data_IF_815819948040
#
_entry.id   IF_815819948040
#
_cell.length_a   1.000
_cell.length_b   1.000
_cell.length_c   1.000
_cell.angle_alpha   90.00
_cell.angle_beta   90.00
_cell.angle_gamma   90.00
#
_symmetry.space_group_name_H-M   'P 1'
#
loop_
_entity.id
_entity.type
_entity.pdbx_description
1 polymer ?
#
# COMPACT_ATOMS: atom_id res chain seq x y z
N UNK A 1 36.06 5.21 6.16
CA UNK A 1 35.32 5.04 5.25
C UNK A 1 33.81 5.39 5.11
N UNK A 2 33.66 6.78 4.61
CA UNK A 2 32.18 7.17 5.13
C UNK A 2 31.51 6.18 3.46
N UNK A 3 30.78 5.38 3.32
CA UNK A 3 30.08 5.00 2.60
C UNK A 3 29.15 5.73 2.44
N UNK A 4 29.00 6.65 1.63
CA UNK A 4 27.93 7.44 1.15
C UNK A 4 26.72 6.45 0.79
N UNK A 5 26.19 6.47 1.20
CA UNK A 5 25.07 5.01 0.73
C UNK A 5 24.18 6.23 -0.51
N UNK A 6 24.52 5.99 -1.60
CA UNK A 6 23.83 6.66 -2.98
C UNK A 6 22.55 5.72 -2.91
N UNK A 7 21.43 6.76 -2.32
CA UNK A 7 20.00 5.78 -2.65
C UNK A 7 19.38 5.69 -4.13
N UNK A 8 19.60 4.27 -4.55
CA UNK A 8 19.03 4.10 -5.80
C UNK A 8 17.58 5.02 -5.85
N UNK A 9 18.15 5.85 -7.04
CA UNK A 9 16.23 6.45 -7.51
C UNK A 9 15.37 5.76 -7.95
N UNK A 10 14.42 5.99 -7.28
CA UNK A 10 12.88 5.15 -7.49
C UNK A 10 12.58 5.41 -8.99
N UNK A 11 11.98 4.51 -9.42
CA UNK A 11 11.58 4.95 -10.84
C UNK A 11 9.96 5.26 -10.94
N UNK A 12 9.51 6.60 -11.26
CA UNK A 12 8.38 6.61 -11.25
C UNK A 12 7.54 7.02 -12.42
N UNK A 13 6.78 6.22 -13.34
CA UNK A 13 6.35 5.98 -14.52
C UNK A 13 5.15 6.85 -14.81
N UNK A 14 4.52 7.50 -15.93
CA UNK A 14 3.80 8.11 -16.12
C UNK A 14 2.44 6.93 -16.41
N UNK A 15 1.34 7.31 -15.83
CA UNK A 15 0.16 6.19 -16.19
C UNK A 15 -0.61 7.36 -17.18
N UNK A 16 -0.70 8.47 -16.62
CA UNK A 16 -1.48 9.27 -17.26
C UNK A 16 -2.93 8.91 -17.52
N UNK A 17 -3.16 8.19 -15.72
CA UNK A 17 -4.93 7.33 -15.87
C UNK A 17 -6.04 8.67 -15.45
N UNK A 18 -5.84 9.63 -15.03
CA UNK A 18 -6.61 11.12 -14.58
C UNK A 18 -6.64 11.80 -15.82
N UNK A 19 -5.88 12.44 -16.54
CA UNK A 19 -5.71 13.66 -17.42
C UNK A 19 -4.40 13.45 -17.64
N UNK A 20 -4.40 14.66 -18.10
CA UNK A 20 -2.34 15.33 -18.56
C UNK A 20 -1.88 16.17 -18.26
N UNK A 21 -2.07 16.65 -16.65
CA UNK A 21 -1.99 17.46 -15.73
C UNK A 21 -0.21 16.71 -15.21
N UNK A 22 0.76 16.77 -15.45
CA UNK A 22 1.91 16.27 -14.62
C UNK A 22 1.71 16.34 -13.15
N UNK A 23 1.42 17.69 -12.60
CA UNK A 23 1.32 18.01 -11.58
C UNK A 23 0.37 17.49 -10.34
N UNK A 24 -0.40 16.36 -11.01
CA UNK A 24 -1.55 15.11 -10.30
C UNK A 24 -0.44 13.95 -9.77
N UNK A 25 -0.44 13.65 -8.46
CA UNK A 25 0.02 12.35 -8.42
C UNK A 25 -0.63 11.20 -8.82
N UNK A 26 -1.64 11.13 -9.15
CA UNK A 26 -2.81 10.00 -9.32
C UNK A 26 -2.31 9.73 -11.14
N UNK A 27 -1.64 10.61 -11.87
CA UNK A 27 -1.14 10.30 -12.96
C UNK A 27 0.49 9.73 -13.07
N UNK A 28 0.56 9.18 -11.75
CA UNK A 28 2.28 8.85 -11.54
C UNK A 28 1.65 7.42 -10.92
N UNK A 29 3.10 6.04 -11.48
CA UNK A 29 2.67 4.96 -10.92
C UNK A 29 2.71 4.75 -9.09
N UNK A 30 4.05 5.81 -8.94
CA UNK A 30 4.08 5.87 -6.81
C UNK A 30 2.94 6.30 -6.13
N UNK A 31 1.65 6.95 -7.25
CA UNK A 31 1.07 7.71 -6.88
C UNK A 31 1.53 9.22 -5.78
N UNK A 32 2.76 9.62 -6.41
CA UNK A 32 3.73 10.80 -6.24
C UNK A 32 4.04 11.98 -7.53
N UNK A 33 3.74 13.24 -6.97
CA UNK A 33 4.27 14.17 -8.01
C UNK A 33 5.91 13.37 -8.23
N UNK A 34 6.22 13.06 -9.05
CA UNK A 34 8.23 12.99 -9.53
C UNK A 34 8.94 14.48 -8.34
N UNK A 35 10.03 14.21 -7.70
CA UNK A 35 10.81 14.93 -7.17
C UNK A 35 12.38 14.32 -8.06
N UNK A 36 13.21 15.19 -7.21
CA UNK A 36 14.53 14.78 -8.01
C UNK A 36 15.48 13.53 -7.72
N UNK A 37 14.57 12.98 -6.44
CA UNK A 37 15.16 11.56 -6.25
C UNK A 37 14.24 10.38 -6.99
N UNK A 38 13.75 10.68 -8.29
CA UNK A 38 12.43 9.88 -9.00
C UNK A 38 13.06 10.01 -10.62
N UNK A 39 13.32 8.48 -11.54
CA UNK A 39 13.49 8.47 -12.55
C UNK A 39 12.48 8.50 -13.28
N UNK A 40 12.43 9.21 -13.85
CA UNK A 40 10.83 9.56 -14.83
C UNK A 40 10.80 8.81 -16.08
N UNK A 41 9.58 7.96 -16.47
CA UNK A 41 9.43 7.29 -17.50
C UNK A 41 8.01 7.67 -18.00
N UNK A 42 8.21 7.64 -19.25
CA UNK A 42 6.93 8.47 -19.99
C UNK A 42 6.89 6.99 -21.43
N UNK A 43 6.00 6.38 -21.16
CA UNK A 43 5.34 5.39 -22.11
C UNK A 43 4.19 6.36 -23.15
N UNK A 44 4.34 6.32 -24.21
CA UNK A 44 3.25 6.01 -24.75
C UNK A 44 1.53 5.74 -24.46
N UNK A 45 0.85 6.51 -24.14
CA UNK A 45 -0.45 6.16 -23.55
C UNK A 45 -1.62 7.16 -23.64
N UNK A 46 -2.99 7.32 -23.40
CA UNK A 46 -3.98 8.45 -24.09
C UNK A 46 -3.98 9.90 -23.84
N UNK A 47 -3.32 9.56 -22.30
CA UNK A 47 -3.02 11.10 -22.03
C UNK A 47 -1.54 11.60 -22.09
N UNK A 48 -0.84 12.23 -23.04
CA UNK A 48 0.27 12.14 -22.58
C UNK A 48 0.65 13.64 -21.75
N UNK A 49 1.51 13.69 -20.77
CA UNK A 49 1.62 14.69 -19.83
C UNK A 49 2.16 16.09 -20.34
N UNK A 50 1.54 17.09 -19.86
CA UNK A 50 1.63 18.14 -20.29
C UNK A 50 1.94 19.57 -18.76
N UNK A 51 3.72 19.84 -18.68
CA UNK A 51 3.94 20.55 -17.67
C UNK A 51 3.42 22.14 -17.75
N UNK A 52 2.95 22.59 -16.91
CA UNK A 52 1.80 24.04 -16.70
C UNK A 52 2.62 24.38 -15.56
N UNK A 53 3.83 23.78 -14.80
CA UNK A 53 4.23 24.53 -13.73
C UNK A 53 5.77 24.07 -13.35
N UNK A 54 6.14 24.16 -12.23
CA UNK A 54 7.00 23.29 -11.94
C UNK A 54 7.44 21.98 -11.32
N UNK A 55 7.94 21.15 -12.61
CA UNK A 55 7.81 19.35 -12.38
C UNK A 55 9.73 19.31 -12.20
N UNK A 56 9.74 17.98 -11.27
CA UNK A 56 11.12 17.37 -11.02
C UNK A 56 11.19 16.27 -11.60
N UNK A 57 12.27 15.90 -11.67
CA UNK A 57 12.85 14.39 -11.92
C UNK A 57 14.54 14.36 -11.90
N UNK A 58 15.10 13.21 -11.40
CA UNK A 58 16.04 12.60 -11.32
C UNK A 58 16.93 12.67 -13.05
N UNK A 59 16.12 11.81 -13.70
CA UNK A 59 16.03 11.68 -14.76
C UNK A 59 14.76 11.79 -15.72
N UNK A 60 14.98 11.61 -16.90
CA UNK A 60 13.61 11.24 -17.79
C UNK A 60 13.84 10.50 -19.19
N UNK A 61 13.19 9.29 -19.38
CA UNK A 61 13.19 8.85 -20.41
C UNK A 61 11.62 8.78 -20.53
N UNK A 62 11.81 9.27 -22.09
CA UNK A 62 10.33 9.39 -23.27
C UNK A 62 10.64 8.42 -24.25
N UNK A 63 9.66 7.62 -23.94
CA UNK A 63 9.53 6.91 -25.35
C UNK A 63 8.66 6.88 -26.26
N UNK A 64 9.74 7.73 -26.65
CA UNK A 64 9.23 8.19 -28.41
C UNK A 64 8.82 7.92 -29.01
N UNK A 65 10.09 6.55 -29.32
CA UNK A 65 10.04 5.16 -30.27
C UNK A 65 8.28 4.23 -30.68
N UNK A 66 7.46 4.78 -29.40
CA UNK A 66 6.11 4.17 -29.54
C UNK A 66 5.25 5.59 -29.46
N UNK A 67 5.71 6.58 -29.72
CA UNK A 67 4.37 7.60 -29.93
C UNK A 67 4.29 8.37 -28.39
N UNK A 68 5.17 8.12 -27.34
CA UNK A 68 4.75 8.95 -26.35
C UNK A 68 5.44 10.36 -26.08
N UNK A 69 4.61 11.45 -25.71
CA UNK A 69 5.01 13.14 -25.68
C UNK A 69 4.30 13.85 -24.65
N UNK A 70 5.61 14.31 -24.51
CA UNK A 70 6.14 15.49 -23.07
C UNK A 70 5.55 16.80 -24.04
N UNK A 71 4.61 17.53 -23.21
CA UNK A 71 4.72 19.16 -23.52
C UNK A 71 5.30 19.80 -22.55
N UNK A 72 6.24 20.96 -22.46
CA UNK A 72 6.27 21.84 -21.60
C UNK A 72 5.46 23.09 -22.00
N UNK A 73 4.69 23.47 -20.90
CA UNK A 73 4.04 24.65 -21.62
C UNK A 73 4.41 26.09 -20.60
N UNK A 74 4.96 26.82 -21.83
CA UNK A 74 5.42 27.80 -21.05
C UNK A 74 4.77 29.21 -20.63
N UNK A 75 3.78 29.05 -21.38
CA UNK A 75 1.94 29.99 -20.97
C UNK A 75 1.69 29.70 -19.37
N UNK A 76 1.80 28.58 -19.21
CA UNK A 76 1.70 28.26 -17.73
C UNK A 76 2.36 28.83 -16.64
N UNK A 77 3.54 29.01 -16.86
CA UNK A 77 5.11 28.61 -15.90
C UNK A 77 5.81 27.39 -16.08
N UNK A 78 5.15 26.70 -16.64
CA UNK A 78 5.74 25.17 -17.13
C UNK A 78 7.54 25.31 -17.17
N UNK A 79 8.14 24.64 -15.76
CA UNK A 79 9.46 24.70 -15.67
C UNK A 79 9.74 22.65 -15.66
N UNK A 80 10.84 22.61 -16.01
CA UNK A 80 11.59 21.32 -15.94
C UNK A 80 12.63 21.20 -14.92
N UNK A 81 12.67 20.92 -13.79
CA UNK A 81 14.07 20.65 -12.99
C UNK A 81 14.87 18.84 -13.40
N UNK A 82 15.82 19.38 -13.71
CA UNK A 82 16.39 17.45 -13.83
C UNK A 82 17.79 17.54 -12.92
N UNK A 83 17.83 17.07 -11.87
CA UNK A 83 18.56 16.47 -11.11
C UNK A 83 19.33 16.95 -9.90
N UNK A 84 18.80 18.10 -10.28
CA UNK A 84 18.94 19.48 -9.54
C UNK A 84 17.93 20.25 -8.90
N UNK A 85 16.96 20.28 -8.26
CA UNK A 85 15.43 20.83 -7.81
C UNK A 85 15.42 21.88 -6.83
N UNK A 86 15.96 23.28 -7.27
CA UNK A 86 16.07 24.57 -5.77
C UNK A 86 15.02 25.20 -5.78
N UNK A 87 13.51 25.04 -6.65
CA UNK A 87 12.72 25.15 -6.09
C UNK A 87 11.61 24.18 -5.93
N UNK A 88 10.56 24.53 -5.30
CA UNK A 88 9.13 23.13 -4.78
C UNK A 88 8.29 23.25 -6.03
N UNK A 89 8.18 22.11 -5.84
CA UNK A 89 7.21 21.47 -7.14
C UNK A 89 5.86 21.90 -7.07
N UNK A 90 5.42 21.79 -7.94
CA UNK A 90 3.98 22.29 -8.53
C UNK A 90 2.49 21.29 -7.89
N UNK A 91 2.02 21.44 -6.98
CA UNK A 91 1.12 19.98 -6.96
C UNK A 91 -0.51 21.38 -7.25
N UNK A 92 -1.16 20.46 -8.07
CA UNK A 92 -2.26 21.02 -8.60
C UNK A 92 -3.60 20.30 -8.18
N UNK A 93 -3.30 19.67 -7.09
CA UNK A 93 -4.52 19.15 -6.62
C UNK A 93 -5.33 17.98 -7.21
N UNK A 94 -6.39 17.79 -6.84
CA UNK A 94 -7.16 16.99 -7.86
C UNK A 94 -7.30 15.61 -7.75
N UNK A 95 -6.11 14.57 -7.55
CA UNK A 95 -5.89 13.45 -7.17
C UNK A 95 -6.28 13.22 -5.31
N UNK A 96 -6.97 12.19 -5.37
CA UNK A 96 -6.99 12.04 -3.34
C UNK A 96 -5.80 11.56 -3.67
N UNK A 97 -4.87 11.90 -2.86
CA UNK A 97 -3.27 11.95 -2.54
C UNK A 97 -3.92 10.47 -1.55
N UNK A 98 -3.48 9.19 -2.04
CA UNK A 98 -3.59 8.47 -1.13
C UNK A 98 -2.26 8.68 -0.26
N UNK A 99 -2.95 8.08 1.10
CA UNK A 99 -2.00 9.13 2.43
C UNK A 99 -1.13 7.73 3.16
N UNK A 100 -1.03 6.50 2.24
CA UNK A 100 -0.46 5.38 2.51
C UNK A 100 0.79 5.16 1.33
N UNK A 101 1.59 5.24 2.42
CA UNK A 101 3.13 4.83 1.32
C UNK A 101 2.76 3.80 0.94
N UNK A 102 3.61 3.23 -0.52
CA UNK A 102 3.62 1.92 -1.16
C UNK A 102 2.43 1.18 -1.10
N UNK A 103 1.38 1.66 -1.62
CA UNK A 103 0.06 1.10 -1.51
C UNK A 103 -0.63 -0.12 -2.06
N UNK A 104 0.37 -0.51 -3.16
CA UNK A 104 0.56 -2.07 -3.71
C UNK A 104 1.57 -2.71 -3.68
N UNK A 105 2.51 -2.06 -2.55
CA UNK A 105 3.14 -2.93 -1.88
C UNK A 105 4.25 -3.19 -3.15
N UNK A 106 4.70 -2.24 -3.98
CA UNK A 106 5.64 -2.57 -5.46
C UNK A 106 7.10 -2.50 -4.84
N UNK A 107 7.33 -1.36 -3.94
CA UNK A 107 8.72 -1.16 -3.36
C UNK A 107 9.29 -2.11 -2.37
N UNK A 108 10.18 -2.64 -2.87
CA UNK A 108 10.75 -3.81 -2.18
C UNK A 108 12.15 -3.72 -2.44
N UNK A 109 12.76 -3.44 -1.01
CA UNK A 109 14.09 -4.22 -1.18
C UNK A 109 15.09 -5.54 -0.80
N UNK A 110 14.21 -6.37 -1.28
CA UNK A 110 14.32 -8.03 -1.45
C UNK A 110 13.54 -8.39 -2.01
N UNK A 111 13.37 -9.55 -2.92
CA UNK A 111 12.53 -10.56 -3.11
C UNK A 111 11.83 -11.55 -2.45
N UNK A 112 10.73 -11.73 -1.44
CA UNK A 112 10.20 -12.77 -0.90
C UNK A 112 10.52 -14.36 -1.11
N UNK A 113 11.46 -14.76 -0.41
CA UNK A 113 11.69 -16.34 -0.97
C UNK A 113 10.72 -17.20 0.12
N UNK A 114 9.70 -16.70 1.11
CA UNK A 114 9.03 -17.63 1.57
C UNK A 114 8.29 -16.94 2.77
N UNK A 115 7.19 -17.47 3.61
CA UNK A 115 6.66 -17.30 4.50
C UNK A 115 7.62 -15.78 5.78
N UNK A 116 6.17 -14.98 6.17
CA UNK A 116 6.96 -13.81 7.20
C UNK A 116 7.63 -13.01 7.16
N UNK A 117 8.08 -12.86 5.39
CA UNK A 117 9.08 -11.78 5.27
C UNK A 117 8.77 -10.42 4.58
N UNK A 118 8.23 -9.48 5.83
CA UNK A 118 7.26 -8.31 5.62
C UNK A 118 8.77 -7.16 5.54
N UNK A 119 9.86 -7.93 6.06
CA UNK A 119 11.08 -7.13 5.86
C UNK A 119 11.63 -7.05 4.54
N UNK A 120 10.85 -7.06 3.36
CA UNK A 120 11.32 -7.19 2.04
C UNK A 120 10.59 -6.11 1.54
N UNK A 121 9.48 -5.89 1.92
CA UNK A 121 8.32 -4.91 1.10
C UNK A 121 8.93 -2.99 2.21
N UNK A 122 9.19 -2.29 1.45
CA UNK A 122 9.31 -0.90 1.94
C UNK A 122 7.96 -0.74 2.73
N UNK A 123 8.20 0.27 3.88
CA UNK A 123 7.48 1.06 4.28
C UNK A 123 6.22 0.11 5.42
N UNK A 124 6.05 -1.15 5.19
CA UNK A 124 5.16 -1.80 5.75
C UNK A 124 5.90 -3.23 6.47
N UNK A 125 5.19 -3.71 7.65
CA UNK A 125 5.74 -4.36 8.98
C UNK A 125 4.75 -5.15 9.74
N UNK A 126 5.43 -6.17 10.08
CA UNK A 126 4.08 -7.07 10.98
C UNK A 126 3.61 -5.94 12.33
N UNK A 127 2.35 -5.98 11.69
CA UNK A 127 2.03 -4.88 12.83
C UNK A 127 2.13 -5.35 14.41
N UNK A 128 1.70 -6.57 14.89
CA UNK A 128 1.98 -7.31 15.73
C UNK A 128 3.55 -7.77 16.08
N UNK A 129 3.92 -8.02 16.94
CA UNK A 129 6.01 -8.32 17.39
C UNK A 129 6.22 -9.87 17.22
N UNK A 130 4.86 -10.41 17.46
CA UNK A 130 4.93 -11.84 17.49
C UNK A 130 3.75 -12.52 15.88
N UNK A 131 3.48 -11.11 15.07
CA UNK A 131 2.83 -11.46 13.75
C UNK A 131 3.81 -11.99 13.14
N UNK A 132 3.19 -13.04 11.34
CA UNK A 132 4.00 -13.70 10.78
C UNK A 132 3.18 -12.95 9.53
N UNK A 133 2.39 -11.93 9.41
CA UNK A 133 1.83 -11.43 8.14
C UNK A 133 3.08 -11.99 6.75
N UNK A 134 2.73 -12.27 5.69
CA UNK A 134 3.55 -12.47 4.45
C UNK A 134 3.74 -11.41 3.47
N UNK A 135 4.74 -11.16 2.92
CA UNK A 135 4.94 -10.48 1.54
C UNK A 135 5.14 -11.58 0.21
N UNK A 136 4.46 -10.94 -0.52
CA UNK A 136 4.53 -11.81 -1.99
C UNK A 136 4.94 -10.99 -3.15
N UNK A 137 5.59 -11.92 -3.82
CA UNK A 137 6.06 -10.80 -4.99
C UNK A 137 6.39 -11.84 -6.47
N UNK A 138 5.91 -11.59 -7.65
CA UNK A 138 6.29 -12.92 -8.47
C UNK A 138 7.51 -12.66 -9.17
N UNK A 139 8.59 -11.84 -8.40
CA UNK A 139 10.16 -12.49 -8.72
C UNK A 139 10.80 -14.09 -7.73
N UNK A 140 9.30 -13.84 -7.11
CA UNK A 140 10.24 -15.50 -6.29
C UNK A 140 8.92 -16.14 -5.82
N UNK A 141 8.51 -15.78 -4.67
CA UNK A 141 7.34 -16.10 -3.72
C UNK A 141 5.74 -15.77 -4.30
N UNK A 142 5.31 -16.34 -4.48
CA UNK A 142 3.37 -16.32 -4.85
C UNK A 142 2.43 -16.92 -4.25
N UNK A 143 2.63 -17.84 -3.08
CA UNK A 143 1.41 -18.25 -2.88
C UNK A 143 1.82 -19.36 -1.18
N UNK A 144 0.66 -19.64 -0.66
CA UNK A 144 0.91 -20.71 0.31
C UNK A 144 0.65 -21.85 0.17
N UNK A 145 0.60 -22.85 1.18
CA UNK A 145 0.92 -24.13 0.57
C UNK A 145 -1.52 -23.71 0.05
N UNK A 146 -1.81 -23.21 0.88
CA UNK A 146 -3.55 -23.09 0.42
C UNK A 146 -3.83 -22.63 -1.09
N UNK A 147 -2.59 -22.48 -2.01
CA UNK A 147 -2.64 -21.85 -3.52
C UNK A 147 -2.25 -20.64 -3.40
N UNK A 148 -2.49 -19.75 -4.64
CA UNK A 148 -2.48 -18.68 -5.10
C UNK A 148 -3.40 -17.45 -4.78
N UNK A 149 -3.21 -16.14 -4.88
CA UNK A 149 -4.42 -15.48 -5.02
C UNK A 149 -4.99 -15.49 -6.48
N UNK A 150 -6.50 -15.03 -6.56
CA UNK A 150 -6.70 -14.91 -8.15
C UNK A 150 -5.68 -13.78 -9.50
N UNK A 151 -5.98 -14.49 -10.82
CA UNK A 151 -4.73 -13.30 -11.44
C UNK A 151 -6.01 -12.51 -12.21
N UNK A 152 -6.04 -11.53 -12.71
CA UNK A 152 -4.30 -10.82 -12.27
C UNK A 152 -4.11 -10.03 -11.25
N UNK A 153 -2.89 -9.91 -10.58
CA UNK A 153 -2.64 -8.83 -9.38
C UNK A 153 -3.18 -7.70 -9.61
N UNK A 154 -4.07 -7.00 -8.40
CA UNK A 154 -4.83 -5.69 -8.69
C UNK A 154 -4.07 -4.65 -9.06
N UNK A 155 -2.75 -4.62 -8.79
CA UNK A 155 -1.74 -3.65 -9.29
C UNK A 155 -0.55 -4.44 -9.10
N UNK A 156 0.75 -4.06 -9.75
CA UNK A 156 2.15 -4.70 -10.03
C UNK A 156 1.79 -5.79 -9.79
N UNK A 157 2.80 -6.48 -9.26
CA UNK A 157 3.44 -7.44 -8.29
C UNK A 157 3.69 -8.26 -7.06
N UNK A 158 3.55 -7.23 -6.59
CA UNK A 158 3.81 -7.44 -5.09
C UNK A 158 2.20 -7.04 -4.24
N UNK A 159 2.10 -7.64 -3.00
CA UNK A 159 0.90 -8.29 -2.47
C UNK A 159 1.16 -8.77 -0.98
N UNK A 160 0.14 -8.18 -0.22
CA UNK A 160 0.20 -9.00 1.27
C UNK A 160 -0.62 -10.14 1.86
N UNK A 161 -0.27 -11.09 2.41
CA UNK A 161 -1.59 -12.10 2.71
C UNK A 161 -1.17 -12.39 4.35
N UNK A 162 -2.47 -12.48 5.48
CA UNK A 162 -2.34 -12.67 6.45
C UNK A 162 -3.82 -13.45 6.88
N UNK A 163 -3.43 -13.97 8.17
CA UNK A 163 -4.57 -14.82 9.11
C UNK A 163 -5.67 -14.31 9.71
N UNK A 164 -6.79 -14.68 9.61
CA UNK A 164 -7.96 -13.72 10.37
C UNK A 164 -7.82 -14.69 12.01
N UNK A 165 -7.38 -15.90 11.91
CA UNK A 165 -7.57 -16.89 12.93
C UNK A 165 -6.75 -18.26 12.43
N UNK A 166 -5.92 -18.41 13.36
CA UNK A 166 -5.74 -20.12 13.66
C UNK A 166 -5.89 -20.67 14.99
N UNK A 167 -6.76 -21.64 14.87
CA UNK A 167 -7.04 -21.78 15.65
C UNK A 167 -5.70 -22.46 16.85
N UNK A 168 -6.05 -22.23 17.99
CA UNK A 168 -5.04 -23.02 19.26
C UNK A 168 -4.50 -24.43 18.93
N UNK A 169 -3.36 -24.71 17.92
CA UNK A 169 -2.84 -25.87 18.29
C UNK A 169 -2.46 -26.57 19.52
N UNK A 170 -2.55 -27.30 20.14
CA UNK A 170 -2.28 -27.47 21.96
C UNK A 170 -0.79 -26.60 22.82
N UNK A 171 0.05 -26.06 21.64
CA UNK A 171 0.99 -25.30 22.30
C UNK A 171 0.87 -23.74 21.67
N UNK A 172 -0.14 -22.99 20.63
CA UNK A 172 0.01 -21.74 20.83
C UNK A 172 -1.70 -21.35 20.81
N UNK A 173 -1.27 -19.67 21.32
CA UNK A 173 -2.19 -19.04 21.38
C UNK A 173 -3.07 -18.84 20.27
N UNK A 174 -4.69 -18.69 20.10
CA UNK A 174 -5.00 -18.06 18.65
C UNK A 174 -4.12 -16.49 17.78
N UNK A 175 -4.00 -16.90 16.99
CA UNK A 175 -3.27 -15.63 16.31
C UNK A 175 -4.11 -14.85 14.99
N UNK A 176 -3.73 -13.67 15.39
CA UNK A 176 -4.54 -12.78 13.93
C UNK A 176 -3.08 -11.89 13.35
N UNK A 177 -3.22 -12.24 12.45
CA UNK A 177 -2.10 -10.93 11.65
C UNK A 177 -2.79 -9.90 11.21
N UNK A 178 -1.39 -8.81 11.06
CA UNK A 178 -1.74 -7.73 10.75
C UNK A 178 -0.57 -6.85 9.96
N UNK A 179 -0.66 -6.27 9.35
CA UNK A 179 0.13 -5.62 8.19
C UNK A 179 0.03 -4.20 8.88
N UNK A 180 1.16 -3.34 9.75
CA UNK A 180 1.26 -2.43 10.18
C UNK A 180 1.70 -1.47 9.00
N UNK A 181 1.74 0.23 9.54
CA UNK A 181 2.17 0.74 8.52
C UNK A 181 2.09 2.10 9.01
N UNK A 182 3.55 3.17 8.90
CA UNK A 182 3.39 4.63 9.51
C UNK A 182 3.04 6.01 8.57
N UNK A 183 1.88 6.57 8.29
CA UNK A 183 2.22 7.18 7.42
C UNK A 183 3.29 8.51 7.49
N UNK A 184 3.31 9.00 6.20
CA UNK A 184 4.35 10.23 6.36
C UNK A 184 3.44 11.51 6.99
N UNK A 185 2.13 11.65 7.39
CA UNK A 185 1.29 12.84 7.91
C UNK A 185 0.65 11.95 8.78
N UNK A 186 0.21 12.23 9.68
CA UNK A 186 -0.78 12.18 10.74
C UNK A 186 -2.16 12.39 9.86
N UNK A 187 -3.29 11.63 10.64
CA UNK A 187 -4.28 11.93 9.68
C UNK A 187 -4.78 12.89 10.53
N UNK A 188 -6.03 13.91 10.25
CA UNK A 188 -6.40 14.64 10.75
C UNK A 188 -7.76 14.77 11.57
N UNK A 189 -7.57 14.80 12.94
CA UNK A 189 -8.64 14.66 13.80
C UNK A 189 -9.97 15.15 13.01
N UNK A 190 -11.60 14.66 13.43
CA UNK A 190 -12.41 15.52 13.20
C UNK A 190 -12.75 15.27 11.50
N UNK A 191 -11.79 14.90 10.93
CA UNK A 191 -12.50 14.45 9.25
C UNK A 191 -11.90 13.22 8.53
N UNK A 192 -13.22 12.94 7.83
CA UNK A 192 -13.56 11.87 7.51
C UNK A 192 -12.81 11.45 6.25
N UNK A 193 -12.36 10.29 6.45
CA UNK A 193 -11.34 8.91 5.39
C UNK A 193 -12.44 8.25 4.73
N UNK A 194 -11.88 7.60 3.46
CA UNK A 194 -12.39 6.22 2.75
C UNK A 194 -10.58 5.71 3.09
N UNK A 195 -10.53 4.18 3.35
CA UNK A 195 -10.41 3.33 3.16
C UNK A 195 -10.74 2.30 2.30
N UNK A 196 -10.06 2.23 1.15
CA UNK A 196 -10.32 1.11 0.14
C UNK A 196 -9.13 -0.24 -0.04
N UNK A 197 -9.47 -1.03 -0.63
CA UNK A 197 -8.84 -2.26 -1.06
C UNK A 197 -9.05 -3.31 -1.80
N UNK A 198 -8.07 -4.30 -2.27
CA UNK A 198 -8.74 -5.48 -2.71
C UNK A 198 -8.33 -6.87 -1.91
N UNK A 199 -9.16 -7.55 -2.18
CA UNK A 199 -9.38 -8.78 -1.27
C UNK A 199 -9.58 -10.07 -1.97
N UNK A 200 -8.54 -11.24 -1.60
CA UNK A 200 -8.95 -12.23 -1.97
C UNK A 200 -8.61 -13.43 -0.99
N UNK A 201 -8.69 -14.68 -1.40
CA UNK A 201 -8.55 -15.92 -0.37
C UNK A 201 -8.13 -16.89 -0.98
N UNK A 202 -6.63 -17.33 -0.40
CA UNK A 202 -6.35 -18.66 -0.80
C UNK A 202 -6.62 -19.86 -1.13
N UNK A 203 -7.31 -20.28 -0.07
CA UNK A 203 -8.16 -21.79 0.45
C UNK A 203 -9.29 -21.77 1.65
N UNK A 204 -9.96 -22.05 1.26
CA UNK A 204 -10.89 -21.76 2.76
C UNK A 204 -12.36 -20.88 2.93
N UNK A 205 -11.84 -19.99 4.07
CA UNK A 205 -13.20 -18.97 4.49
C UNK A 205 -13.78 -18.15 3.85
N UNK A 206 -14.48 -18.07 2.97
CA UNK A 206 -15.29 -16.80 2.49
C UNK A 206 -16.15 -16.30 3.11
N UNK A 207 -15.32 -15.99 4.60
CA UNK A 207 -16.53 -14.94 5.63
C UNK A 207 -15.58 -14.58 6.16
N UNK A 208 -15.28 -13.38 5.92
CA UNK A 208 -14.15 -12.53 6.87
C UNK A 208 -14.70 -11.07 7.51
N UNK A 209 -14.64 -10.32 8.46
CA UNK A 209 -14.62 -8.40 8.27
C UNK A 209 -13.27 -8.09 8.69
N UNK A 210 -12.71 -7.30 7.23
CA UNK A 210 -11.79 -6.00 7.61
C UNK A 210 -11.85 -5.32 8.74
N UNK A 211 -11.19 -4.45 9.46
CA UNK A 211 -10.90 -3.70 10.02
C UNK A 211 -9.31 -2.64 9.78
N UNK A 212 -9.65 -1.48 10.54
CA UNK A 212 -8.28 -0.57 10.54
C UNK A 212 -8.29 0.05 11.92
N UNK A 213 -7.16 -0.05 11.90
CA UNK A 213 -7.16 0.51 13.40
C UNK A 213 -6.25 1.64 13.46
N UNK A 214 -6.24 3.01 14.42
CA UNK A 214 -5.07 3.51 14.42
C UNK A 214 -4.68 4.07 15.87
N UNK A 215 -3.05 4.47 16.12
CA UNK A 215 -2.84 4.61 17.07
C UNK A 215 -1.82 6.40 16.87
N UNK A 216 -1.85 6.74 17.68
CA UNK A 216 -1.33 8.32 17.74
C UNK A 216 0.36 8.25 17.66
N UNK A 217 1.26 7.22 17.77
CA UNK A 217 2.27 7.52 17.55
C UNK A 217 2.58 5.95 17.19
N UNK A 218 3.83 5.92 16.15
CA UNK A 218 4.48 5.14 15.40
C UNK A 218 5.40 4.54 16.34
N UNK A 219 5.68 4.85 17.57
CA UNK A 219 6.48 3.47 18.59
C UNK A 219 5.56 2.93 19.25
N UNK A 220 4.56 2.78 18.79
CA UNK A 220 2.91 1.37 19.34
C UNK A 220 3.42 0.50 17.99
N UNK A 221 4.01 0.44 16.76
CA UNK A 221 4.43 0.01 16.16
C UNK A 221 6.15 -1.13 15.84
N UNK A 222 6.46 -2.41 16.04
CA UNK A 222 5.46 -2.90 16.15
C UNK A 222 4.56 -3.11 17.78
N UNK A 223 3.47 -3.69 17.67
CA UNK A 223 2.54 -3.64 19.14
C UNK A 223 2.96 -5.37 19.83
N UNK A 224 3.05 -5.13 20.90
CA UNK A 224 3.55 -6.78 21.90
C UNK A 224 2.25 -7.45 21.62
N UNK A 225 2.62 -8.76 21.18
CA UNK A 225 1.96 -9.76 21.04
C UNK A 225 1.05 -10.31 19.84
N UNK A 226 0.26 -10.92 19.96
CA UNK A 226 -0.03 -12.11 18.09
C UNK A 226 -1.69 -12.02 18.21
N UNK A 227 -2.37 -10.86 19.35
CA UNK A 227 -3.85 -10.30 19.25
C UNK A 227 -4.12 -9.20 18.83
N UNK A 228 -5.38 -8.82 18.49
CA UNK A 228 -5.92 -7.82 17.72
C UNK A 228 -5.30 -6.58 18.95
N UNK A 229 -5.37 -5.65 17.94
CA UNK A 229 -4.34 -4.11 17.93
C UNK A 229 -5.16 -3.64 19.72
N UNK A 230 -6.70 -3.55 19.48
CA UNK A 230 -7.04 -3.26 20.75
C UNK A 230 -6.56 -3.74 21.75
N UNK A 231 -6.39 -4.76 22.19
CA UNK A 231 -5.67 -5.47 23.30
C UNK A 231 -4.49 -4.59 23.73
N UNK A 232 -4.06 -3.93 22.57
CA UNK A 232 -3.07 -2.98 23.22
C UNK A 232 -3.26 -1.48 23.59
N UNK A 233 -2.74 -1.06 24.88
CA UNK A 233 -3.08 0.15 25.20
C UNK A 233 -2.83 1.46 23.72
N UNK A 234 -3.24 2.24 23.59
CA UNK A 234 -2.83 3.46 22.42
C UNK A 234 -3.30 2.68 20.77
N UNK A 235 -3.99 1.80 20.84
CA UNK A 235 -4.70 1.03 19.24
C UNK A 235 -6.59 1.45 19.58
N UNK A 236 -7.11 2.02 18.40
CA UNK A 236 -8.49 1.83 18.29
C UNK A 236 -8.61 1.06 16.96
N UNK A 237 -9.86 0.98 17.13
CA UNK A 237 -10.64 0.34 15.56
C UNK A 237 -11.34 1.75 15.07
N UNK A 238 -11.01 1.96 13.87
CA UNK A 238 -11.07 3.10 12.74
C UNK A 238 -12.84 3.13 11.89
N UNK A 239 -12.45 1.71 11.47
CA UNK A 239 -13.68 1.23 11.09
C UNK A 239 -13.51 -0.26 10.59
N UNK A 240 -14.78 -1.03 10.73
CA UNK A 240 -14.98 -2.24 9.46
C UNK A 240 -15.66 -2.24 8.15
N UNK A 241 -15.36 -3.61 7.47
CA UNK A 241 -16.08 -4.03 6.57
C UNK A 241 -16.39 -5.71 6.65
N UNK A 242 -17.92 -6.22 6.87
CA UNK A 242 -17.71 -7.73 6.42
C UNK A 242 -17.69 -8.05 5.00
N UNK A 243 -17.21 -8.76 4.59
CA UNK A 243 -16.73 -9.27 3.25
C UNK A 243 -16.82 -10.72 3.02
N UNK A 244 -17.43 -11.13 1.80
CA UNK A 244 -17.34 -12.81 1.36
C UNK A 244 -16.20 -12.98 -0.25
N UNK A 245 -14.65 -13.01 0.49
CA UNK A 245 -14.27 -13.23 -0.79
C UNK A 245 -14.12 -14.51 -1.27
N UNK A 246 -13.19 -14.84 -2.53
CA UNK A 246 -13.29 -15.80 -3.08
C UNK A 246 -11.77 -16.56 -3.11
N UNK A 247 -11.37 -17.47 -4.25
CA UNK A 247 -10.45 -17.59 -5.03
C UNK A 247 -10.10 -17.70 -6.58
N UNK A 248 -11.23 -16.96 -6.96
CA UNK A 248 -11.10 -16.80 -7.99
C UNK A 248 -11.14 -15.29 -8.85
N UNK A 249 -11.55 -14.56 -7.71
CA UNK A 249 -11.69 -13.29 -8.26
C UNK A 249 -11.18 -12.21 -7.11
N UNK A 250 -10.38 -11.16 -7.38
CA UNK A 250 -10.26 -10.16 -6.20
C UNK A 250 -11.59 -9.69 -5.86
N UNK A 251 -11.86 -9.12 -4.65
CA UNK A 251 -13.05 -8.61 -4.46
C UNK A 251 -12.56 -7.00 -3.56
N UNK A 252 -13.50 -5.71 -4.03
CA UNK A 252 -13.04 -4.46 -3.52
C UNK A 252 -13.89 -4.26 -1.97
N UNK A 253 -13.20 -3.98 -1.28
CA UNK A 253 -13.18 -3.64 -0.10
C UNK A 253 -13.72 -1.78 0.49
N UNK A 254 -14.67 -1.49 1.17
CA UNK A 254 -14.38 0.06 1.54
C UNK A 254 -14.81 0.32 2.68
N UNK A 255 -14.05 0.85 3.37
CA UNK A 255 -14.32 1.48 4.75
C UNK A 255 -13.97 2.91 5.03
N UNK A 256 -15.59 3.78 5.52
CA UNK A 256 -15.46 5.05 5.55
C UNK A 256 -15.53 5.18 7.10
N UNK A 257 -14.57 5.92 7.75
CA UNK A 257 -14.61 6.30 8.91
C UNK A 257 -14.28 7.67 9.42
N UNK A 258 -14.44 8.46 10.65
CA UNK A 258 -13.84 9.80 11.28
C UNK A 258 -12.86 9.33 11.93
N UNK A 259 -11.63 10.32 12.01
CA UNK A 259 -10.67 10.17 12.52
C UNK A 259 -10.78 10.86 13.93
N UNK A 260 -11.17 10.17 15.16
CA UNK A 260 -11.04 10.84 16.50
C UNK A 260 -9.88 11.50 16.90
N UNK A 261 -8.91 11.27 16.57
CA UNK A 261 -7.24 11.59 16.69
C UNK A 261 -6.70 11.95 15.50
N UNK A 262 -5.51 12.74 16.11
CA UNK A 262 -3.88 12.54 14.84
C UNK A 262 -3.38 11.46 14.63
N UNK A 263 -3.72 10.09 14.40
CA UNK A 263 -3.41 9.08 13.79
C UNK A 263 -2.22 8.42 13.12
N UNK A 264 -1.01 8.37 13.21
CA UNK A 264 -0.19 8.34 12.33
C UNK A 264 0.39 6.77 11.95
N UNK A 265 0.23 6.23 12.87
CA UNK A 265 0.31 4.65 12.60
C UNK A 265 -1.08 3.99 12.29
N UNK A 266 -0.94 3.02 11.24
CA UNK A 266 -2.06 1.90 11.33
C UNK A 266 -1.45 0.49 11.32
N UNK A 267 -2.79 0.29 11.49
CA UNK A 267 -2.77 -1.64 11.67
C UNK A 267 -4.03 -2.00 11.02
N UNK A 268 -3.56 -2.83 9.92
CA UNK A 268 -4.95 -3.51 8.75
C UNK A 268 -4.67 -5.13 9.12
N UNK A 269 -5.95 -5.69 9.22
CA UNK A 269 -6.48 -6.85 8.77
C UNK A 269 -7.90 -7.45 9.66
N UNK A 270 -7.93 -8.53 10.22
CA UNK A 270 -9.25 -8.78 10.19
C UNK A 270 -9.83 -8.20 11.95
N UNK A 271 -10.99 -7.87 12.11
CA UNK A 271 -11.19 -7.58 12.79
C UNK A 271 -11.42 -8.59 14.63
N UNK A 272 -11.33 -7.87 15.63
CA UNK A 272 -11.12 -8.50 17.07
C UNK A 272 -11.77 -9.78 17.13
N UNK A 273 -13.45 -9.77 16.41
CA UNK A 273 -13.84 -10.86 16.41
C UNK A 273 -13.35 -11.88 16.46
N UNK A 274 -13.38 -12.89 17.31
CA UNK A 274 -13.16 -14.39 16.97
C UNK A 274 -14.02 -15.15 15.92
N UNK A 275 -13.73 -15.52 15.01
CA UNK A 275 -14.71 -16.52 14.00
C UNK A 275 -15.34 -17.26 14.78
N UNK A 276 -16.71 -18.39 14.67
CA UNK A 276 -17.06 -19.34 15.19
C UNK A 276 -15.90 -20.78 14.90
N UNK A 277 -15.71 -21.32 15.39
CA UNK A 277 -14.91 -22.84 15.11
C UNK A 277 -15.69 -22.97 14.14
N UNK A 278 -14.67 -24.01 12.80
CA UNK A 278 -14.93 -24.11 11.59
C UNK A 278 -15.67 -25.57 11.83
N UNK A 279 -15.98 -25.71 10.74
CA UNK A 279 -16.92 -27.20 10.46
C UNK A 279 -16.01 -28.41 10.02
N UNK A 280 -15.24 -28.02 9.16
CA UNK A 280 -13.62 -28.89 8.87
C UNK A 280 -13.04 -27.65 8.13
N UNK A 281 -11.37 -27.91 8.30
CA UNK A 281 -10.71 -27.17 8.06
C UNK A 281 -10.58 -26.38 7.09
N UNK A 282 -10.74 -24.72 7.55
CA UNK A 282 -11.12 -23.76 6.44
C UNK A 282 -9.87 -22.74 6.76
N UNK A 283 -8.61 -22.86 5.90
CA UNK A 283 -7.72 -21.89 6.05
C UNK A 283 -8.19 -20.22 6.20
N UNK A 284 -8.23 -19.66 6.88
CA UNK A 284 -8.50 -18.06 7.00
C UNK A 284 -7.32 -17.19 6.61
N UNK A 285 -6.83 -17.66 5.77
CA UNK A 285 -5.85 -16.54 5.11
C UNK A 285 -6.16 -15.66 3.71
N UNK A 286 -5.99 -14.49 3.77
CA UNK A 286 -6.08 -13.85 3.27
C UNK A 286 -5.30 -13.36 2.22
N UNK A 287 -5.37 -12.60 1.21
CA UNK A 287 -4.01 -11.77 0.28
C UNK A 287 -5.36 -10.39 0.48
N UNK A 288 -4.18 -9.54 0.34
CA UNK A 288 -4.86 -7.83 -0.14
C UNK A 288 -3.59 -7.46 -0.68
N UNK A 289 -4.18 -6.31 -2.15
CA UNK A 289 -3.51 -5.50 -2.66
C UNK A 289 -4.21 -4.11 -2.80
N UNK A 290 -3.58 -3.30 -3.91
CA UNK A 290 -4.14 -2.27 -4.06
C UNK A 290 -4.64 -1.24 -2.88
N UNK A 291 -4.26 -0.61 -2.00
CA UNK A 291 -4.55 0.32 -1.20
C UNK A 291 -4.81 1.26 -1.03
N UNK A 292 -5.82 2.00 -0.86
CA UNK A 292 -5.95 3.75 -0.79
C UNK A 292 -6.62 4.45 0.44
N UNK A 293 -6.27 5.28 1.13
CA UNK A 293 -6.89 6.05 1.75
C UNK A 293 -6.95 7.64 1.63
N UNK A 294 -7.87 8.04 1.43
CA UNK A 294 -8.10 9.45 1.08
C UNK A 294 -9.41 10.27 2.29
#
# INVERSE_FOLDING_TARGET
MLVNSTGMAQTNTWTGNTDTDWHKSCNWSLNAIPTCAHDVVIPNVVNDPIITGIAHCNTIDIQSSTGALLTINSSGSGLLEVTTCPTAATDNGGCSVNLLPNPSFEDMSCCPSGLAQMTCVDFWINAASGGSADYFNTCDFTSTAGGPPPSPIPDGAGYVGFLDYLEPFPSFAPRKEYIGVCLPTALTSGQSYTFEFELATSSGSSSVTIAIYGTTSCANLPYAGVACPTTTAGWVELGSVAMTPDNVTWQAGTIAFTAGAAYIGLAIGPNCTNPPPPPVNPDRYYYMDNLQLY
#
